data_IF_897855441130
#
_entry.id   IF_897855441130
#
_cell.length_a   1.000
_cell.length_b   1.000
_cell.length_c   1.000
_cell.angle_alpha   90.00
_cell.angle_beta   90.00
_cell.angle_gamma   90.00
#
_symmetry.space_group_name_H-M   'P 1'
#
loop_
_entity.id
_entity.type
_entity.pdbx_description
1 polymer ?
#
# COMPACT_ATOMS: atom_id res chain seq x y z
N UNK A 1 5.87 6.40 -18.05
CA UNK A 1 6.72 5.60 -17.91
C UNK A 1 5.85 5.44 -16.87
N UNK A 2 6.58 4.26 -17.17
CA UNK A 2 5.95 2.80 -16.53
C UNK A 2 6.86 2.50 -15.31
N UNK A 3 7.20 2.37 -14.06
CA UNK A 3 7.93 2.60 -12.57
C UNK A 3 7.71 2.15 -11.79
N UNK A 4 6.44 1.02 -11.85
CA UNK A 4 5.67 0.71 -10.82
C UNK A 4 5.17 -0.38 -11.27
N UNK A 5 5.03 -1.50 -9.98
CA UNK A 5 4.85 -3.05 -9.61
C UNK A 5 3.48 -2.91 -9.25
N UNK A 6 2.52 -3.34 -9.29
CA UNK A 6 1.53 -2.89 -8.19
C UNK A 6 0.95 -4.69 -8.06
N UNK A 7 0.50 -4.50 -6.19
CA UNK A 7 0.73 -6.32 -5.91
C UNK A 7 -0.90 -6.11 -4.61
N UNK A 8 -1.64 -6.49 -5.32
CA UNK A 8 -3.01 -6.09 -4.75
C UNK A 8 -4.00 -7.09 -4.00
N UNK A 9 -4.99 -7.12 -4.00
CA UNK A 9 -5.76 -8.30 -2.87
C UNK A 9 -7.08 -8.30 -3.84
N UNK A 10 -8.01 -8.21 -4.85
CA UNK A 10 -8.54 -8.05 -5.31
C UNK A 10 -9.03 -7.62 -7.04
N UNK A 11 -9.38 -7.98 -8.05
CA UNK A 11 -9.37 -7.74 -9.39
C UNK A 11 -9.81 -6.57 -9.73
N UNK A 12 -10.87 -6.35 -8.74
CA UNK A 12 -11.04 -4.66 -8.99
C UNK A 12 -10.26 -3.37 -8.29
N UNK A 13 -9.27 -3.76 -7.83
CA UNK A 13 -8.29 -3.27 -7.03
C UNK A 13 -7.19 -3.31 -8.56
N UNK A 14 -6.79 -4.35 -8.66
CA UNK A 14 -5.82 -4.57 -10.14
C UNK A 14 -6.52 -4.22 -11.60
N UNK A 15 -7.89 -3.81 -11.78
CA UNK A 15 -8.31 -3.06 -12.55
C UNK A 15 -8.12 -1.75 -12.86
N UNK A 16 -8.59 -0.97 -11.38
CA UNK A 16 -8.05 0.41 -11.94
C UNK A 16 -6.42 0.74 -11.79
N UNK A 17 -5.54 0.00 -11.20
CA UNK A 17 -4.60 -0.01 -11.17
C UNK A 17 -3.53 -0.04 -12.73
N UNK A 18 -4.21 -0.60 -13.22
CA UNK A 18 -3.98 -1.15 -14.53
C UNK A 18 -3.97 -0.35 -15.64
N UNK A 19 -4.96 0.80 -15.04
CA UNK A 19 -5.19 2.04 -16.63
C UNK A 19 -4.25 3.15 -16.27
N UNK A 20 -3.31 3.21 -14.58
CA UNK A 20 -2.62 4.27 -14.95
C UNK A 20 -1.37 4.55 -15.54
N UNK A 21 -1.03 5.02 -16.03
CA UNK A 21 0.05 4.99 -17.20
C UNK A 21 1.72 4.51 -16.46
N UNK A 22 1.56 5.00 -15.36
CA UNK A 22 3.06 5.16 -14.14
C UNK A 22 3.46 3.35 -13.72
N UNK A 23 1.77 2.58 -14.10
CA UNK A 23 2.03 0.70 -13.88
C UNK A 23 2.79 0.24 -15.12
N UNK A 24 3.54 -0.55 -14.32
CA UNK A 24 4.31 -1.56 -15.45
C UNK A 24 3.53 -2.99 -15.61
N UNK A 25 3.16 -3.58 -13.77
CA UNK A 25 2.18 -4.62 -13.78
C UNK A 25 1.45 -4.67 -12.70
N UNK A 26 0.40 -5.50 -12.39
CA UNK A 26 -0.50 -5.66 -11.61
C UNK A 26 -0.71 -7.18 -11.12
N UNK A 27 -0.47 -7.63 -10.02
CA UNK A 27 -0.62 -8.58 -10.03
C UNK A 27 -0.88 -9.21 -8.61
N UNK A 28 -2.62 -10.14 -8.39
CA UNK A 28 -3.62 -9.91 -7.80
C UNK A 28 -2.61 -11.32 -6.79
N UNK A 29 -3.06 -10.78 -5.48
CA UNK A 29 -2.31 -12.14 -4.47
C UNK A 29 -2.99 -13.19 -4.14
N UNK A 30 -2.89 -14.23 -3.88
CA UNK A 30 -3.74 -15.16 -3.25
C UNK A 30 -3.55 -15.36 -1.97
N UNK A 31 -2.67 -14.73 -1.13
CA UNK A 31 -2.90 -14.84 0.56
C UNK A 31 -2.49 -13.51 0.45
N UNK A 32 -3.15 -13.25 1.83
CA UNK A 32 -2.79 -11.62 2.80
C UNK A 32 -1.51 -11.00 2.82
N UNK A 33 -1.24 -9.49 2.93
CA UNK A 33 0.08 -9.13 2.63
C UNK A 33 0.09 -8.94 4.51
N UNK A 34 -0.50 -9.68 5.32
CA UNK A 34 0.18 -9.44 6.11
C UNK A 34 0.88 -10.66 6.81
N UNK A 35 0.94 -12.06 5.94
CA UNK A 35 1.70 -13.15 6.02
C UNK A 35 3.13 -12.71 5.60
N UNK A 36 3.75 -12.56 6.40
CA UNK A 36 5.60 -12.51 5.77
C UNK A 36 6.23 -13.27 4.50
N UNK A 37 5.56 -14.76 4.16
CA UNK A 37 5.37 -15.02 2.77
C UNK A 37 5.08 -14.24 1.61
N UNK A 38 3.84 -13.92 2.04
CA UNK A 38 3.21 -12.93 0.84
C UNK A 38 3.91 -11.68 0.95
N UNK A 39 4.70 -11.42 2.04
CA UNK A 39 5.41 -9.94 1.70
C UNK A 39 6.84 -10.43 0.83
N UNK A 40 7.43 -11.50 1.10
CA UNK A 40 8.58 -11.54 0.73
C UNK A 40 8.39 -12.07 -0.75
N UNK A 41 7.46 -13.05 -1.20
CA UNK A 41 6.82 -13.16 -2.13
C UNK A 41 6.56 -12.00 -3.58
N UNK A 42 6.16 -11.01 -3.13
CA UNK A 42 5.98 -9.85 -3.23
C UNK A 42 7.36 -8.80 -3.95
N UNK A 43 8.09 -9.08 -3.18
CA UNK A 43 9.12 -9.01 -2.73
C UNK A 43 10.32 -9.33 -4.29
N UNK A 44 10.08 -10.53 -4.19
CA UNK A 44 11.14 -11.69 -5.32
C UNK A 44 10.23 -10.95 -6.51
N UNK A 45 8.63 -10.90 -6.65
CA UNK A 45 8.38 -11.06 -8.25
C UNK A 45 8.90 -9.67 -8.54
N UNK A 46 8.76 -8.31 -7.44
CA UNK A 46 8.76 -6.98 -8.28
C UNK A 46 9.83 -6.93 -9.12
N UNK A 47 9.89 -6.17 -9.92
CA UNK A 47 11.33 -5.89 -10.89
C UNK A 47 11.19 -4.23 -11.58
N UNK A 48 10.20 -3.37 -11.50
CA UNK A 48 10.48 -2.38 -11.44
C UNK A 48 10.58 -1.42 -10.18
N UNK A 49 11.42 0.08 -10.91
CA UNK A 49 11.60 0.85 -9.35
C UNK A 49 10.88 1.10 -8.37
N UNK A 50 9.75 0.72 -8.21
CA UNK A 50 9.08 0.99 -7.56
C UNK A 50 8.20 -0.09 -7.37
N UNK A 51 7.49 -0.16 -6.15
CA UNK A 51 6.32 -1.31 -5.80
C UNK A 51 5.42 -1.03 -5.04
N UNK A 52 3.85 -0.86 -5.49
CA UNK A 52 3.22 -0.65 -4.90
C UNK A 52 2.03 -1.61 -4.11
N UNK A 53 1.88 -1.54 -2.48
CA UNK A 53 1.33 -2.35 -1.92
C UNK A 53 -0.14 -1.87 -1.67
N UNK A 54 -1.55 -2.48 -1.99
CA UNK A 54 -2.68 -2.53 -1.53
C UNK A 54 -3.35 -2.98 -1.19
N UNK A 55 -3.42 -2.73 0.66
CA UNK A 55 -3.37 -3.88 1.61
C UNK A 55 -4.08 -4.23 2.42
N UNK A 56 -5.54 -3.28 1.42
CA UNK A 56 -6.80 -3.70 2.02
C UNK A 56 -7.47 -4.39 0.97
N UNK A 57 -8.93 -4.86 1.85
CA UNK A 57 -9.80 -5.94 1.09
C UNK A 57 -10.96 -4.56 0.44
N UNK A 58 -11.15 -3.51 0.34
CA UNK A 58 -11.87 -2.73 -0.03
C UNK A 58 -11.85 -2.12 -1.67
N UNK A 59 -12.70 -1.65 -2.08
CA UNK A 59 -12.60 -1.00 -3.17
C UNK A 59 -11.29 0.43 -3.59
N UNK A 60 -10.86 0.49 -4.40
CA UNK A 60 -9.44 1.22 -4.62
C UNK A 60 -10.21 2.26 -5.45
N UNK A 61 -10.25 3.89 -5.60
CA UNK A 61 -10.24 5.30 -6.45
C UNK A 61 -9.35 5.65 -6.24
N UNK A 62 -8.30 6.08 -7.18
CA UNK A 62 -7.37 6.86 -7.54
C UNK A 62 -7.83 8.93 -7.41
N UNK A 63 -7.35 9.44 -6.93
CA UNK A 63 -7.60 10.85 -7.69
C UNK A 63 -6.86 11.46 -9.01
N UNK A 64 -6.82 12.12 -9.61
CA UNK A 64 -6.23 12.27 -10.36
C UNK A 64 -4.79 12.98 -10.63
N UNK A 65 -3.88 11.94 -11.26
CA UNK A 65 -2.31 12.61 -11.05
C UNK A 65 -2.06 11.56 -9.55
N UNK A 66 -2.56 11.06 -8.84
CA UNK A 66 -2.36 10.47 -7.06
C UNK A 66 -1.00 9.61 -7.68
N UNK A 67 -0.77 8.82 -8.48
CA UNK A 67 0.62 7.95 -8.71
C UNK A 67 2.16 9.01 -9.02
N UNK A 68 1.20 9.90 -9.79
CA UNK A 68 2.21 10.42 -10.50
C UNK A 68 3.03 11.38 -9.27
N UNK A 69 1.83 12.11 -8.41
CA UNK A 69 2.57 12.87 -7.62
C UNK A 69 2.95 12.00 -6.60
N UNK A 70 3.31 10.85 -5.82
CA UNK A 70 3.53 9.98 -5.37
C UNK A 70 5.11 9.49 -5.86
N UNK A 71 5.53 9.64 -6.95
CA UNK A 71 6.24 9.04 -8.52
C UNK A 71 7.25 10.70 -7.67
N UNK A 72 6.99 11.61 -7.80
CA UNK A 72 7.38 12.94 -7.66
C UNK A 72 7.82 13.53 -6.32
N UNK A 73 7.39 13.07 -5.64
CA UNK A 73 7.81 12.95 -3.80
C UNK A 73 8.78 11.93 -3.61
N UNK A 74 8.74 10.77 -4.67
CA UNK A 74 9.81 9.88 -4.28
C UNK A 74 10.86 10.89 -4.99
N UNK A 75 10.78 11.13 -5.66
CA UNK A 75 11.92 11.02 -6.57
C UNK A 75 12.57 12.42 -5.82
N UNK A 76 12.34 13.56 -5.20
CA UNK A 76 12.67 14.71 -4.60
C UNK A 76 12.96 13.88 -3.45
N UNK A 77 12.44 13.18 -2.92
CA UNK A 77 12.87 13.00 -1.03
C UNK A 77 14.30 12.00 -0.92
N UNK A 78 13.93 10.99 -1.65
CA UNK A 78 15.05 9.72 -1.94
C UNK A 78 14.20 8.70 -0.96
N UNK A 79 13.09 8.69 -0.67
CA UNK A 79 12.30 8.29 0.46
C UNK A 79 12.38 6.54 0.14
N UNK A 80 12.32 5.61 0.92
CA UNK A 80 12.07 4.14 1.08
C UNK A 80 10.46 3.88 0.85
N UNK A 81 9.88 4.39 2.04
CA UNK A 81 8.24 4.14 1.49
C UNK A 81 7.80 5.14 1.46
N UNK A 82 6.60 5.56 1.07
CA UNK A 82 5.59 6.99 0.62
C UNK A 82 4.25 6.27 0.93
N UNK A 83 3.85 7.34 1.42
CA UNK A 83 2.27 7.09 1.90
C UNK A 83 0.96 8.52 2.38
N UNK A 84 0.08 8.27 1.77
CA UNK A 84 -0.79 9.34 1.71
C UNK A 84 -1.46 9.63 2.88
N UNK A 85 -2.49 10.36 2.69
CA UNK A 85 -3.61 10.53 3.06
C UNK A 85 -4.90 10.58 2.29
N UNK A 86 -5.85 10.06 3.09
CA UNK A 86 -6.99 9.10 2.34
C UNK A 86 -8.46 9.44 2.41
N UNK A 87 -9.55 9.46 1.35
CA UNK A 87 -11.13 9.57 2.13
C UNK A 87 -11.38 7.70 2.10
N UNK A 88 -12.19 7.92 3.31
CA UNK A 88 -13.22 6.48 3.34
C UNK A 88 -14.02 6.73 2.69
N UNK A 89 -14.74 5.88 2.22
CA UNK A 89 -16.15 5.88 1.33
C UNK A 89 -16.97 4.80 2.24
N UNK A 90 -17.55 5.13 2.81
CA UNK A 90 -19.00 3.87 3.57
C UNK A 90 -20.24 4.64 3.48
N UNK A 91 -21.20 3.59 2.96
CA UNK A 91 -23.02 3.91 3.11
C UNK A 91 -22.80 5.01 2.47
N UNK A 92 -21.97 5.71 1.32
CA UNK A 92 -22.08 6.52 0.37
C UNK A 92 -21.56 8.02 1.10
N UNK A 93 -21.39 7.90 2.35
CA UNK A 93 -20.91 9.36 2.71
C UNK A 93 -19.28 9.29 2.82
N UNK A 94 -18.10 10.32 2.64
CA UNK A 94 -16.78 9.96 2.29
C UNK A 94 -16.48 10.91 3.63
N UNK A 95 -15.73 10.48 3.92
CA UNK A 95 -14.84 11.10 5.00
C UNK A 95 -13.02 11.35 4.83
N UNK A 96 -12.47 12.47 4.97
CA UNK A 96 -11.30 12.36 4.86
C UNK A 96 -10.60 11.24 6.39
N UNK A 97 -9.73 11.07 5.76
CA UNK A 97 -8.73 10.20 6.88
C UNK A 97 -7.26 10.78 6.76
N UNK A 98 -6.90 11.16 7.32
CA UNK A 98 -5.43 11.90 7.44
C UNK A 98 -4.72 10.73 8.47
N UNK A 99 -3.50 10.50 7.61
CA UNK A 99 -2.28 10.11 8.69
C UNK A 99 -1.63 10.30 9.45
N UNK A 100 -1.09 10.41 10.80
CA UNK A 100 0.27 11.33 10.96
C UNK A 100 1.46 11.55 10.51
N UNK A 101 1.81 12.14 11.00
CA UNK A 101 3.61 12.03 10.14
C UNK A 101 4.28 10.90 11.56
N UNK A 102 5.23 9.58 10.52
CA UNK A 102 5.59 8.23 11.50
C UNK A 102 7.19 9.42 11.86
N UNK A 103 7.22 9.17 13.20
CA UNK A 103 8.03 9.59 13.24
C UNK A 103 9.39 8.66 13.83
N UNK A 104 10.87 8.54 13.26
CA UNK A 104 11.50 7.17 13.20
C UNK A 104 11.38 7.12 14.88
N UNK A 105 11.46 5.62 15.64
CA UNK A 105 11.63 5.46 16.67
C UNK A 105 10.10 5.50 17.44
N UNK A 106 9.37 5.68 16.50
CA UNK A 106 8.14 5.75 17.49
C UNK A 106 6.94 5.18 15.95
N UNK A 107 7.33 4.21 15.79
CA UNK A 107 6.88 2.88 14.83
C UNK A 107 6.51 1.92 15.22
N UNK A 108 5.42 1.51 15.32
CA UNK A 108 4.24 0.49 15.95
C UNK A 108 3.30 0.26 15.43
N UNK A 109 2.98 -1.34 15.86
CA UNK A 109 3.07 -2.02 14.81
C UNK A 109 0.87 -1.75 14.79
N UNK A 110 0.60 -0.37 15.58
CA UNK A 110 -0.95 0.22 15.25
C UNK A 110 -0.46 1.25 14.54
N UNK A 111 0.19 1.47 14.20
CA UNK A 111 0.50 2.42 13.09
C UNK A 111 -0.08 2.61 11.65
N UNK A 112 -1.14 3.45 11.56
CA UNK A 112 -2.15 3.39 10.22
C UNK A 112 -1.42 4.46 9.33
N UNK A 113 -0.94 3.64 7.94
CA UNK A 113 -0.33 3.98 7.08
C UNK A 113 -1.23 4.34 5.92
N UNK A 114 -2.51 3.95 5.91
CA UNK A 114 -3.20 3.92 4.92
C UNK A 114 -3.27 2.49 3.98
N UNK A 115 -4.15 1.93 3.62
CA UNK A 115 -3.94 1.20 2.67
C UNK A 115 -3.07 1.00 1.43
N UNK A 116 -2.62 2.14 0.87
CA UNK A 116 -1.85 2.29 -0.35
C UNK A 116 -0.33 2.51 0.26
N UNK A 117 0.62 1.82 0.23
CA UNK A 117 2.30 2.10 0.26
C UNK A 117 2.98 2.37 -1.01
N UNK A 118 3.67 2.95 -1.25
CA UNK A 118 4.82 2.96 -2.45
C UNK A 118 5.81 2.70 -1.78
N UNK A 119 6.52 1.99 -1.89
CA UNK A 119 7.70 1.37 -1.78
C UNK A 119 9.17 1.35 -2.84
N UNK A 120 10.45 1.77 -2.78
CA UNK A 120 11.38 2.40 -3.59
C UNK A 120 11.52 0.59 -3.56
N UNK A 121 11.68 -0.50 -4.42
CA UNK A 121 11.75 -1.93 -4.70
C UNK A 121 12.98 -1.86 -4.19
N UNK A 122 14.38 -1.68 -4.18
CA UNK A 122 15.49 -1.80 -3.70
C UNK A 122 15.31 -2.10 -2.14
N UNK A 123 14.88 -0.96 -1.49
CA UNK A 123 14.70 -1.10 -0.31
C UNK A 123 13.32 -2.10 0.65
N UNK A 124 12.69 -2.32 -0.41
CA UNK A 124 11.48 -3.42 -0.15
C UNK A 124 12.20 -4.25 -0.13
N UNK A 125 12.93 -5.22 -1.36
CA UNK A 125 13.84 -6.74 -1.38
C UNK A 125 15.05 -6.32 0.15
N UNK A 126 15.42 -5.57 0.13
CA UNK A 126 16.41 -5.13 0.93
C UNK A 126 15.65 -6.00 2.47
N UNK A 127 14.97 -4.90 2.99
CA UNK A 127 14.32 -5.59 3.82
C UNK A 127 13.29 -6.81 4.14
N UNK A 128 12.75 -7.32 2.71
CA UNK A 128 12.24 -8.35 2.61
C UNK A 128 13.81 -9.24 3.30
N UNK A 129 14.95 -9.57 2.56
CA UNK A 129 15.57 -10.22 2.62
C UNK A 129 16.10 -10.33 4.33
N UNK A 130 16.10 -9.40 4.65
CA UNK A 130 15.93 -9.41 6.75
C UNK A 130 14.86 -9.60 7.38
N UNK A 131 13.46 -10.50 6.64
CA UNK A 131 12.79 -10.91 7.12
C UNK A 131 12.61 -12.15 7.88
N UNK A 132 13.21 -12.59 8.47
CA UNK A 132 13.69 -13.92 9.17
C UNK A 132 12.58 -14.95 9.66
N UNK A 133 11.27 -14.24 10.17
CA UNK A 133 10.82 -14.47 11.16
C UNK A 133 9.67 -15.01 10.32
N UNK A 134 8.55 -15.62 10.23
CA UNK A 134 7.34 -16.18 9.64
C UNK A 134 6.03 -16.09 10.45
N UNK A 135 5.57 -14.54 10.24
CA UNK A 135 4.79 -14.34 10.58
C UNK A 135 3.09 -14.49 9.82
N UNK A 136 1.74 -14.42 10.81
CA UNK A 136 0.56 -14.80 9.76
C UNK A 136 0.14 -13.23 9.69
N UNK A 137 0.30 -12.62 10.59
CA UNK A 137 -0.02 -11.30 10.91
C UNK A 137 0.62 -10.20 10.86
N UNK A 138 1.62 -9.88 11.20
CA UNK A 138 2.52 -8.87 11.56
C UNK A 138 3.24 -8.96 10.70
N UNK A 139 3.40 -9.65 9.35
CA UNK A 139 4.51 -9.41 7.98
C UNK A 139 4.77 -7.91 7.42
N UNK A 140 3.56 -7.15 7.73
CA UNK A 140 3.61 -5.59 7.28
C UNK A 140 4.32 -5.07 7.94
N UNK A 141 4.36 -5.22 9.56
CA UNK A 141 4.26 -4.45 10.27
C UNK A 141 6.32 -5.13 10.26
N UNK A 142 6.58 -5.97 10.47
CA UNK A 142 8.27 -6.34 10.65
C UNK A 142 8.56 -5.99 9.06
N UNK A 143 7.73 -5.51 7.79
CA UNK A 143 8.18 -5.42 6.72
C UNK A 143 9.05 -3.50 6.71
N UNK A 144 7.79 -2.49 7.31
CA UNK A 144 7.95 -1.25 8.12
C UNK A 144 9.06 -1.18 8.87
N UNK A 145 9.25 -2.01 10.03
CA UNK A 145 10.19 -1.74 10.55
C UNK A 145 11.88 -1.93 10.41
N UNK A 146 11.76 -2.96 9.56
CA UNK A 146 12.81 -2.71 8.94
C UNK A 146 12.84 -2.25 7.67
N UNK A 147 12.18 -1.48 6.75
CA UNK A 147 12.46 -0.29 5.80
C UNK A 147 12.97 0.76 6.77
N UNK A 148 12.12 1.17 7.75
CA UNK A 148 12.58 2.24 8.83
C UNK A 148 13.78 2.24 9.24
N UNK A 149 14.42 1.41 9.49
CA UNK A 149 15.87 1.11 9.78
C UNK A 149 17.16 1.86 8.87
N UNK A 150 16.58 1.24 7.86
CA UNK A 150 17.46 2.10 6.58
C UNK A 150 17.14 2.93 5.87
N UNK A 151 15.96 3.36 5.69
CA UNK A 151 15.45 4.40 4.62
C UNK A 151 14.27 5.35 5.21
N UNK A 152 14.27 6.54 4.57
CA UNK A 152 13.10 7.21 5.53
C UNK A 152 12.04 6.88 4.90
N UNK A 153 10.82 7.24 5.98
CA UNK A 153 9.69 7.21 5.38
C UNK A 153 8.76 8.23 5.20
N UNK A 154 8.01 8.72 4.25
CA UNK A 154 7.58 10.11 3.88
C UNK A 154 6.31 10.38 3.62
N UNK A 155 5.21 10.95 4.53
CA UNK A 155 4.33 11.18 4.26
C UNK A 155 3.70 11.92 4.02
N UNK A 156 2.83 11.87 2.53
CA UNK A 156 2.42 12.80 1.81
C UNK A 156 0.95 13.55 2.39
N UNK A 157 1.30 14.80 2.73
CA UNK A 157 0.13 14.97 3.48
C UNK A 157 -0.95 15.51 2.50
N UNK A 158 -1.67 15.10 1.54
CA UNK A 158 -2.27 15.57 -0.02
C UNK A 158 -3.20 14.02 0.07
N UNK A 159 -4.71 14.04 -0.01
CA UNK A 159 -5.67 12.92 0.02
C UNK A 159 -5.54 13.03 -1.48
N UNK A 160 -4.69 11.61 -1.86
CA UNK A 160 -4.42 10.68 -3.19
C UNK A 160 -5.20 9.69 -3.78
N UNK A 161 -6.41 9.37 -2.71
CA UNK A 161 -7.00 8.21 -2.97
C UNK A 161 -8.20 7.83 -2.39
N UNK A 162 -9.22 6.97 -1.79
CA UNK A 162 -10.26 6.45 -1.58
C UNK A 162 -10.23 5.24 -1.60
N UNK A 163 -10.43 4.96 -0.16
CA UNK A 163 -10.54 3.73 0.51
C UNK A 163 -12.40 3.31 0.57
N UNK A 164 -12.96 2.60 -0.36
CA UNK A 164 -14.12 2.01 -0.43
C UNK A 164 -14.66 1.12 -0.06
N UNK A 165 -16.09 1.26 1.06
CA UNK A 165 -15.90 0.05 1.73
C UNK A 165 -17.05 -0.14 0.61
N UNK A 166 -17.46 -1.34 0.49
CA UNK A 166 -17.92 -2.13 -0.52
C UNK A 166 -19.24 -2.48 -0.06
N UNK A 167 -20.43 -1.84 -0.45
CA UNK A 167 -21.79 -2.32 -0.12
C UNK A 167 -22.13 -3.31 0.29
N UNK A 168 -21.62 -4.55 -1.12
CA UNK A 168 -21.98 -6.12 -1.06
C UNK A 168 -21.53 -6.23 -0.09
N UNK A 169 -20.73 -6.45 0.27
CA UNK A 169 -20.37 -6.71 1.86
C UNK A 169 -21.52 -6.35 2.90
N UNK A 170 -22.19 -5.19 3.29
CA UNK A 170 -23.21 -4.62 3.60
C UNK A 170 -24.54 -5.81 3.29
N UNK A 171 -24.73 -5.69 2.34
CA UNK A 171 -25.75 -6.24 1.27
C UNK A 171 -25.75 -7.73 1.81
N UNK A 172 -24.43 -8.33 1.81
CA UNK A 172 -24.27 -9.87 2.23
C UNK A 172 -24.24 -10.20 3.54
N UNK A 173 -24.15 -9.36 4.62
CA UNK A 173 -24.65 -9.35 6.00
C UNK A 173 -26.15 -9.71 6.39
N UNK A 174 -26.71 -8.81 5.44
CA UNK A 174 -27.93 -8.44 5.60
C UNK A 174 -28.83 -9.65 4.91
N UNK A 175 -28.04 -10.52 4.28
CA UNK A 175 -28.92 -11.36 3.55
C UNK A 175 -28.42 -12.48 4.55
N UNK A 176 -27.59 -12.79 5.58
CA UNK A 176 -27.44 -13.92 6.24
C UNK A 176 -28.06 -13.47 7.70
N UNK A 177 -28.71 -12.65 8.18
CA UNK A 177 -29.48 -11.89 8.85
C UNK A 177 -31.00 -12.29 8.78
#
# INVERSE_FOLDING_TARGET
>A
MKRIDCFVSLASQAEILSREAEVASVHVLDAPLTRSATVRGAASAASAEFTLLYTRQTELSLVHYALERMLQVADDTGAALLYADRFISKNGEVVPAPVIDCQQGALRDDFEFGGLLLYRTAALQEAAARMTADYEAAGLYDLRLKVSQKGRLEHIGEYLYYEIESDLRKSGEKQFD
#
